data_IF_558053725439
#
_entry.id   IF_558053725439
#
_cell.length_a   1.000
_cell.length_b   1.000
_cell.length_c   1.000
_cell.angle_alpha   90.00
_cell.angle_beta   90.00
_cell.angle_gamma   90.00
#
_symmetry.space_group_name_H-M   'P 1'
#
loop_
_entity.id
_entity.type
_entity.pdbx_description
1 polymer ?
#
# COMPACT_ATOMS: atom_id res chain seq x y z
N UNK A 1 20.42 30.73 1.70
CA UNK A 1 18.88 29.92 2.10
C UNK A 1 18.78 29.05 0.69
N UNK A 2 19.12 28.01 0.90
CA UNK A 2 19.42 27.35 -0.94
C UNK A 2 18.34 26.76 -1.26
N UNK A 3 17.83 27.54 -2.34
CA UNK A 3 16.23 26.47 -3.30
C UNK A 3 16.86 24.90 -2.99
N UNK A 4 18.04 24.26 -3.13
CA UNK A 4 18.42 22.69 -3.31
C UNK A 4 18.02 22.10 -1.82
N UNK A 5 18.07 22.49 -1.06
CA UNK A 5 17.77 21.91 0.55
C UNK A 5 15.83 22.01 0.59
N UNK A 6 15.02 22.96 -0.65
CA UNK A 6 13.32 22.49 -0.32
C UNK A 6 13.68 21.17 -1.76
N UNK A 7 14.21 21.21 -2.73
CA UNK A 7 14.15 20.43 -3.54
C UNK A 7 14.58 19.05 -3.14
N UNK A 8 15.02 18.98 -2.20
CA UNK A 8 15.73 17.48 -1.92
C UNK A 8 14.74 16.85 -0.75
N UNK A 9 14.39 17.47 0.16
CA UNK A 9 13.17 17.72 1.14
C UNK A 9 11.81 16.39 0.49
N UNK A 10 11.63 17.37 -0.33
CA UNK A 10 10.38 17.26 -1.59
C UNK A 10 10.38 15.68 -2.15
N UNK A 11 11.62 14.70 -2.53
CA UNK A 11 11.73 13.70 -2.87
C UNK A 11 10.77 12.62 -1.90
N UNK A 12 11.61 12.90 -0.68
CA UNK A 12 11.32 12.16 0.54
C UNK A 12 9.81 12.04 0.93
N UNK A 13 9.47 13.52 0.93
CA UNK A 13 8.11 13.76 1.22
C UNK A 13 7.04 13.45 -0.16
N UNK A 14 7.67 13.11 -1.20
CA UNK A 14 6.84 13.05 -2.15
C UNK A 14 6.62 11.29 -2.16
N UNK A 15 7.67 10.44 -2.00
CA UNK A 15 7.84 9.49 -1.66
C UNK A 15 6.86 8.84 -1.05
N UNK A 16 6.97 9.66 0.37
CA UNK A 16 5.76 9.40 1.24
C UNK A 16 4.21 9.44 0.92
N UNK A 17 4.06 10.94 0.27
CA UNK A 17 2.82 11.10 -0.20
C UNK A 17 2.26 10.05 -1.31
N UNK A 18 3.25 9.66 -1.95
CA UNK A 18 2.44 8.63 -3.55
C UNK A 18 2.54 7.57 -2.73
N UNK A 19 3.07 7.03 -2.08
CA UNK A 19 2.85 5.79 -1.13
C UNK A 19 1.01 5.97 -0.12
N UNK A 20 1.21 7.34 0.46
CA UNK A 20 0.43 7.19 1.85
C UNK A 20 -1.14 7.78 0.50
N UNK A 21 -1.53 8.06 -0.55
CA UNK A 21 -2.47 7.84 -1.43
C UNK A 21 -2.71 6.82 -1.77
N UNK A 22 -1.55 6.20 -2.20
CA UNK A 22 -1.77 4.45 -3.23
C UNK A 22 -2.08 3.75 -1.56
N UNK A 23 -2.06 3.87 -0.37
CA UNK A 23 -2.09 2.73 0.66
C UNK A 23 -3.04 3.02 1.51
N UNK A 24 -3.96 4.21 1.91
CA UNK A 24 -4.22 4.39 3.02
C UNK A 24 -5.29 5.27 2.86
N UNK A 25 -5.34 6.17 1.34
CA UNK A 25 -7.06 7.08 0.63
C UNK A 25 -7.98 6.19 0.56
N UNK A 26 -7.25 5.28 -0.27
CA UNK A 26 -8.48 4.32 -1.13
C UNK A 26 -8.81 2.95 -0.28
N UNK A 27 -7.68 2.76 0.88
CA UNK A 27 -8.28 1.56 1.73
C UNK A 27 -9.36 1.59 2.67
N UNK A 28 -9.48 2.64 3.13
CA UNK A 28 -10.70 3.34 3.79
C UNK A 28 -11.74 3.36 3.16
N UNK A 29 -11.88 3.56 1.65
CA UNK A 29 -13.21 3.51 0.91
C UNK A 29 -13.80 1.89 0.51
N UNK A 30 -12.32 1.18 0.31
CA UNK A 30 -12.66 -0.38 -0.07
C UNK A 30 -13.32 -1.05 1.11
N UNK A 31 -12.64 -0.92 2.73
CA UNK A 31 -12.73 -1.50 3.67
C UNK A 31 -14.05 -1.30 3.26
N UNK A 32 -15.00 0.21 3.61
CA UNK A 32 -15.91 0.48 4.00
C UNK A 32 -17.02 -0.30 3.29
N UNK A 33 -16.82 -0.51 1.82
CA UNK A 33 -17.56 -0.75 1.14
C UNK A 33 -17.75 -2.45 1.06
N UNK A 34 -16.37 -2.90 1.36
CA UNK A 34 -16.23 -4.61 1.30
C UNK A 34 -17.11 -4.93 2.90
N UNK A 35 -16.92 -4.12 3.37
CA UNK A 35 -17.50 -4.47 5.41
C UNK A 35 -19.20 -4.54 5.08
N UNK A 36 -19.72 -4.37 3.93
CA UNK A 36 -21.15 -4.20 3.69
C UNK A 36 -21.88 -5.60 3.32
N UNK A 37 -20.58 -6.42 2.99
CA UNK A 37 -21.34 -7.79 2.02
C UNK A 37 -20.97 -8.50 3.53
N UNK A 38 -20.83 -8.12 4.59
CA UNK A 38 -20.84 -8.99 6.04
C UNK A 38 -22.72 -8.88 6.37
N UNK A 39 -22.83 -9.81 6.57
CA UNK A 39 -24.32 -10.36 6.95
C UNK A 39 -24.66 -9.08 7.79
N UNK A 40 -24.17 -8.91 9.37
CA UNK A 40 -24.23 -7.76 9.99
C UNK A 40 -24.60 -6.36 10.17
N UNK A 41 -23.49 -6.01 8.83
CA UNK A 41 -23.88 -5.05 8.69
C UNK A 41 -24.56 -4.61 7.38
N UNK A 42 -24.61 -5.62 6.32
CA UNK A 42 -25.57 -5.16 5.59
C UNK A 42 -26.80 -4.84 5.66
N UNK A 43 -27.51 -5.73 6.87
CA UNK A 43 -29.01 -5.67 6.49
C UNK A 43 -29.53 -3.98 7.81
N UNK A 44 -28.31 -3.26 8.00
CA UNK A 44 -28.32 -1.95 9.09
C UNK A 44 -28.22 -0.73 8.23
N UNK A 45 -27.38 -1.21 6.17
CA UNK A 45 -27.70 0.45 5.59
C UNK A 45 -28.29 -0.48 4.72
N UNK A 46 -29.56 0.43 4.19
CA UNK A 46 -30.38 -0.27 3.04
C UNK A 46 -29.54 0.33 1.50
N UNK A 47 -28.76 -0.98 1.79
CA UNK A 47 -27.22 -1.17 0.65
C UNK A 47 -27.73 -0.61 -0.77
N UNK A 48 -26.90 0.31 -1.58
CA UNK A 48 -26.48 0.19 -2.41
C UNK A 48 -25.58 -0.22 -3.05
N UNK A 49 -26.03 -1.42 -3.63
CA UNK A 49 -25.03 -2.29 -4.29
C UNK A 49 -24.07 -2.02 -5.29
N UNK A 50 -24.20 -0.64 -5.66
CA UNK A 50 -23.67 -0.07 -6.57
C UNK A 50 -22.40 0.05 -5.88
N UNK A 51 -22.24 0.32 -5.06
CA UNK A 51 -21.12 0.70 -3.61
C UNK A 51 -19.97 -0.44 -3.95
N UNK A 52 -20.90 -1.69 -3.36
CA UNK A 52 -19.82 -2.41 -3.52
C UNK A 52 -19.51 -3.08 -5.19
N UNK A 53 -20.03 -2.84 -6.13
CA UNK A 53 -20.04 -3.18 -7.61
C UNK A 53 -18.83 -2.24 -7.98
N UNK A 54 -18.84 -0.65 -7.22
CA UNK A 54 -17.84 0.02 -7.88
C UNK A 54 -16.51 -0.27 -7.31
N UNK A 55 -16.44 -0.84 -6.46
CA UNK A 55 -14.93 -1.36 -5.31
C UNK A 55 -14.86 -2.38 -6.12
N UNK A 56 -16.06 -3.44 -6.71
CA UNK A 56 -15.25 -4.93 -6.95
C UNK A 56 -14.55 -4.40 -8.53
N UNK A 57 -15.73 -4.00 -9.13
CA UNK A 57 -14.38 -3.06 -10.44
C UNK A 57 -13.23 -2.76 -10.58
N UNK A 58 -12.37 -2.37 -9.27
CA UNK A 58 -11.85 -2.03 -9.24
C UNK A 58 -10.19 -3.51 -8.90
N UNK A 59 -11.18 -4.27 -8.49
CA UNK A 59 -10.72 -5.46 -8.37
C UNK A 59 -11.00 -6.89 -9.55
N UNK A 60 -11.41 -6.05 -11.07
CA UNK A 60 -12.08 -7.04 -12.09
C UNK A 60 -10.80 -7.89 -12.34
N UNK A 61 -9.33 -7.85 -12.36
CA UNK A 61 -8.72 -8.67 -12.91
C UNK A 61 -8.23 -9.89 -11.52
N UNK A 62 -8.76 -9.49 -10.19
CA UNK A 62 -8.62 -10.20 -9.41
C UNK A 62 -9.94 -11.36 -8.92
N UNK A 63 -10.80 -11.00 -9.80
CA UNK A 63 -12.39 -11.55 -9.74
C UNK A 63 -12.07 -12.87 -10.59
N UNK A 64 -13.08 -14.33 -9.99
CA UNK A 64 -12.78 -15.08 -11.09
C UNK A 64 -14.02 -15.17 -11.95
N UNK A 65 -14.89 -14.22 -12.15
CA UNK A 65 -16.00 -13.82 -12.93
C UNK A 65 -16.73 -12.64 -13.16
N UNK A 66 -17.11 -12.66 -14.49
CA UNK A 66 -17.43 -10.96 -14.33
C UNK A 66 -18.31 -10.29 -13.18
N UNK A 67 -18.59 -9.25 -13.42
CA UNK A 67 -19.00 -8.25 -12.24
C UNK A 67 -20.78 -8.51 -12.50
N UNK A 68 -21.32 -8.90 -13.74
CA UNK A 68 -22.38 -9.42 -13.68
C UNK A 68 -22.82 -10.80 -13.27
N UNK A 69 -21.86 -11.57 -12.74
CA UNK A 69 -22.15 -12.67 -12.32
C UNK A 69 -21.93 -12.15 -10.53
N UNK A 70 -21.40 -11.51 -9.81
CA UNK A 70 -21.38 -10.88 -8.81
C UNK A 70 -22.20 -9.84 -8.56
N UNK A 71 -23.38 -9.96 -9.26
CA UNK A 71 -24.06 -8.74 -9.09
C UNK A 71 -25.29 -10.40 -8.25
N UNK A 72 -25.69 -11.11 -9.28
CA UNK A 72 -26.32 -12.29 -8.90
C UNK A 72 -26.36 -12.91 -8.27
N UNK A 73 -24.72 -13.51 -7.57
CA UNK A 73 -24.46 -13.62 -6.07
C UNK A 73 -24.76 -13.12 -5.38
N UNK A 74 -24.64 -11.67 -5.01
CA UNK A 74 -24.93 -10.97 -4.12
C UNK A 74 -26.59 -10.80 -3.68
N UNK A 75 -27.30 -10.81 -4.63
CA UNK A 75 -28.98 -11.18 -4.56
C UNK A 75 -28.81 -12.76 -3.88
N UNK A 76 -28.47 -13.54 -4.62
CA UNK A 76 -28.48 -15.09 -3.74
C UNK A 76 -27.82 -14.66 -2.41
N UNK A 77 -27.15 -14.44 -2.39
CA UNK A 77 -26.17 -14.35 -1.06
C UNK A 77 -27.27 -13.25 0.61
N UNK A 78 -27.90 -12.68 -0.42
CA UNK A 78 -29.15 -11.73 0.73
C UNK A 78 -29.84 -12.59 0.77
N UNK A 79 -30.78 -13.41 0.21
CA UNK A 79 -31.56 -14.40 0.20
C UNK A 79 -31.11 -15.16 1.02
N UNK A 80 -30.10 -15.42 0.89
CA UNK A 80 -29.06 -16.90 1.72
C UNK A 80 -28.84 -16.77 3.34
N UNK A 81 -29.07 -15.42 3.79
CA UNK A 81 -28.42 -14.94 5.19
C UNK A 81 -30.02 -14.47 5.32
N UNK A 82 -30.88 -13.90 4.87
CA UNK A 82 -32.09 -13.79 5.05
C UNK A 82 -32.53 -14.88 5.98
N UNK A 83 -32.50 -16.20 5.44
CA UNK A 83 -32.92 -17.44 5.88
C UNK A 83 -32.07 -17.95 6.80
N UNK A 84 -31.00 -17.44 7.39
CA UNK A 84 -30.43 -17.87 8.66
C UNK A 84 -30.59 -17.18 9.40
N UNK A 85 -30.93 -17.97 10.90
CA UNK A 85 -31.13 -17.11 12.34
C UNK A 85 -29.79 -15.97 12.70
N UNK A 86 -28.92 -17.24 12.44
CA UNK A 86 -27.14 -16.58 13.13
C UNK A 86 -26.85 -15.74 11.96
N UNK A 87 -26.27 -14.23 11.76
CA UNK A 87 -26.01 -13.57 11.20
C UNK A 87 -24.24 -13.55 11.48
N UNK A 88 -23.39 -14.16 10.22
CA UNK A 88 -21.91 -13.75 10.44
C UNK A 88 -21.31 -12.69 10.75
N UNK A 89 -21.30 -12.22 12.23
CA UNK A 89 -20.45 -11.01 12.69
C UNK A 89 -18.80 -10.54 11.97
N UNK A 90 -18.40 -12.07 11.52
CA UNK A 90 -17.26 -11.85 11.36
C UNK A 90 -16.59 -11.92 9.53
N UNK A 91 -15.87 -10.98 9.10
CA UNK A 91 -15.29 -11.75 7.31
C UNK A 91 -14.91 -12.97 7.51
N UNK A 92 -14.45 -13.80 8.47
CA UNK A 92 -13.92 -15.15 8.49
C UNK A 92 -15.00 -15.95 8.43
N UNK A 93 -16.62 -15.78 9.12
CA UNK A 93 -17.41 -16.51 9.45
C UNK A 93 -18.39 -16.04 8.00
N UNK A 94 -18.47 -14.97 7.40
CA UNK A 94 -18.69 -15.10 5.85
C UNK A 94 -17.86 -15.72 5.26
N UNK A 95 -16.81 -15.57 5.29
CA UNK A 95 -15.82 -16.80 4.02
C UNK A 95 -16.27 -18.29 4.22
N UNK A 96 -16.58 -18.86 5.65
CA UNK A 96 -16.75 -20.09 5.51
C UNK A 96 -18.32 -20.65 4.72
N UNK A 97 -19.02 -19.11 4.75
CA UNK A 97 -20.46 -19.93 3.72
C UNK A 97 -20.39 -19.54 2.34
N UNK A 98 -19.32 -18.33 2.10
CA UNK A 98 -18.85 -18.28 0.65
C UNK A 98 -18.29 -19.30 -0.56
N UNK A 99 -18.29 -20.78 0.10
CA UNK A 99 -18.08 -21.29 -1.12
C UNK A 99 -18.67 -21.86 -2.15
N UNK A 100 -20.02 -21.55 -2.16
CA UNK A 100 -20.94 -21.09 -3.39
C UNK A 100 -20.57 -20.04 -4.07
N UNK A 101 -19.87 -19.13 -3.52
CA UNK A 101 -20.32 -18.04 -4.46
C UNK A 101 -18.80 -17.28 -4.74
N UNK A 102 -18.22 -17.86 -5.14
CA UNK A 102 -16.81 -17.80 -5.87
C UNK A 102 -15.98 -16.06 -6.24
N UNK A 103 -16.94 -15.20 -6.47
CA UNK A 103 -16.78 -13.66 -6.65
C UNK A 103 -16.85 -13.26 -5.41
N UNK A 104 -17.99 -13.45 -3.89
CA UNK A 104 -18.23 -13.16 -2.75
C UNK A 104 -16.89 -13.42 -1.93
N UNK A 105 -16.28 -15.02 -2.59
CA UNK A 105 -15.18 -15.43 -1.26
C UNK A 105 -14.16 -14.66 -1.77
N UNK A 106 -13.64 -14.17 -3.17
CA UNK A 106 -12.63 -13.20 -3.26
C UNK A 106 -13.01 -11.94 -2.80
N UNK A 107 -13.47 -11.46 -3.03
CA UNK A 107 -13.82 -9.99 -2.15
C UNK A 107 -13.70 -9.96 -0.84
N UNK A 108 -14.42 -11.35 0.01
CA UNK A 108 -14.09 -11.66 1.54
C UNK A 108 -12.79 -11.80 1.90
N UNK A 109 -11.86 -12.29 0.84
CA UNK A 109 -10.44 -12.61 0.82
C UNK A 109 -9.69 -11.12 0.95
N UNK A 110 -10.03 -10.25 0.17
CA UNK A 110 -9.05 -9.11 -0.12
C UNK A 110 -9.72 -8.34 1.17
N UNK A 111 -10.87 -8.34 1.68
CA UNK A 111 -11.30 -7.59 3.07
C UNK A 111 -10.35 -8.28 4.02
N UNK A 112 -9.74 -9.32 4.01
CA UNK A 112 -9.28 -9.73 5.37
C UNK A 112 -7.59 -9.49 4.90
N UNK A 113 -7.42 -9.22 3.97
CA UNK A 113 -5.68 -8.89 3.61
C UNK A 113 -5.62 -7.39 3.43
N UNK A 114 -6.72 -6.51 3.25
CA UNK A 114 -6.51 -5.17 3.13
C UNK A 114 -5.33 -4.63 4.88
N UNK A 115 -6.39 -4.86 5.87
CA UNK A 115 -5.99 -4.79 7.16
C UNK A 115 -4.85 -5.16 7.56
N UNK A 116 -4.13 -6.15 7.09
CA UNK A 116 -2.58 -6.81 6.91
C UNK A 116 -2.00 -6.13 6.04
N UNK A 117 -2.15 -5.92 5.10
CA UNK A 117 -1.13 -5.03 4.30
C UNK A 117 -0.86 -3.99 4.41
N UNK A 118 -2.43 -2.65 5.27
CA UNK A 118 -2.07 -1.60 5.60
C UNK A 118 -1.45 -1.49 6.99
N UNK A 119 -1.22 -2.42 8.02
CA UNK A 119 -0.46 -2.50 8.88
C UNK A 119 0.88 -2.85 8.47
N UNK A 120 1.16 -3.77 7.92
CA UNK A 120 2.62 -3.33 6.72
C UNK A 120 3.29 -2.39 6.32
N UNK A 121 2.23 -1.26 5.38
CA UNK A 121 3.05 -0.44 4.74
C UNK A 121 3.07 0.68 5.90
N UNK A 122 1.92 0.68 7.31
CA UNK A 122 1.93 2.07 8.45
C UNK A 122 3.24 1.74 9.03
N UNK A 123 4.02 0.46 8.60
CA UNK A 123 4.91 0.09 9.94
C UNK A 123 5.97 0.23 8.92
N UNK A 124 6.37 0.26 7.71
CA UNK A 124 7.34 0.75 6.66
C UNK A 124 7.15 2.62 6.67
N UNK A 125 6.18 3.50 6.85
CA UNK A 125 6.15 4.66 6.72
C UNK A 125 6.48 5.04 8.32
N UNK A 126 6.27 4.19 8.95
CA UNK A 126 6.61 5.04 10.66
C UNK A 126 8.33 5.02 10.49
N UNK A 127 8.49 3.27 10.07
CA UNK A 127 10.47 2.97 9.78
C UNK A 127 10.97 4.49 8.70
N UNK A 128 10.20 4.37 7.59
CA UNK A 128 10.59 5.93 7.07
C UNK A 128 11.24 6.94 7.60
N UNK A 129 9.91 7.16 8.54
CA UNK A 129 9.19 8.46 9.00
C UNK A 129 10.64 8.63 9.91
N UNK A 130 11.22 7.63 10.77
CA UNK A 130 11.68 7.56 11.59
C UNK A 130 13.45 7.83 11.54
N UNK A 131 13.87 7.39 10.16
CA UNK A 131 14.93 7.39 9.23
C UNK A 131 15.18 8.90 8.69
N UNK A 132 14.32 9.70 8.20
CA UNK A 132 13.96 10.44 8.28
C UNK A 132 13.99 12.03 9.29
N UNK A 133 13.41 11.65 10.60
CA UNK A 133 13.58 12.31 11.32
C UNK A 133 15.59 12.29 12.17
N UNK A 134 15.90 11.08 12.04
CA UNK A 134 16.89 10.83 12.69
C UNK A 134 18.17 11.45 11.75
N UNK A 135 18.26 11.35 10.43
CA UNK A 135 18.71 11.43 9.30
C UNK A 135 18.36 13.26 9.43
N UNK A 136 18.05 13.47 9.57
CA UNK A 136 17.64 15.29 9.37
C UNK A 136 18.38 16.01 10.75
N UNK A 137 18.55 15.08 12.13
CA UNK A 137 18.98 15.31 13.17
C UNK A 137 20.31 15.50 13.42
N UNK A 138 21.05 14.57 12.37
CA UNK A 138 22.69 13.92 12.48
C UNK A 138 23.14 14.24 11.35
N UNK A 139 22.64 14.68 10.30
CA UNK A 139 23.25 15.02 8.64
C UNK A 139 23.01 15.81 8.17
N UNK A 140 23.83 16.80 7.43
CA UNK A 140 23.68 17.76 6.25
C UNK A 140 22.89 16.80 5.41
N UNK A 141 22.08 17.99 4.64
CA UNK A 141 20.76 17.61 3.78
C UNK A 141 21.40 16.97 2.40
N UNK A 142 22.80 16.96 2.34
CA UNK A 142 23.57 16.43 0.83
C UNK A 142 23.90 15.32 1.02
N UNK A 143 24.46 14.75 2.13
CA UNK A 143 24.53 13.36 2.42
C UNK A 143 23.58 11.81 2.64
N UNK A 144 22.01 12.63 3.05
CA UNK A 144 20.96 11.81 3.20
C UNK A 144 20.62 11.37 1.89
N UNK A 145 20.62 12.72 0.90
CA UNK A 145 19.97 12.67 -0.71
C UNK A 145 20.72 11.26 -1.33
N UNK A 146 22.33 11.35 -0.96
CA UNK A 146 23.08 10.62 -1.79
C UNK A 146 22.74 9.08 -1.26
N UNK A 147 22.50 9.03 -0.11
CA UNK A 147 22.25 7.63 0.88
C UNK A 147 20.71 7.06 0.11
N UNK A 148 19.38 8.27 0.18
CA UNK A 148 18.42 7.46 -0.57
C UNK A 148 18.85 7.20 -2.21
N UNK A 149 19.06 8.22 -2.88
CA UNK A 149 19.34 7.66 -4.21
C UNK A 149 19.86 6.30 -4.59
N UNK A 150 20.98 6.32 -3.61
CA UNK A 150 21.55 4.74 -3.99
C UNK A 150 20.84 3.99 -3.42
N UNK A 151 20.09 4.17 -2.04
CA UNK A 151 18.73 2.69 -1.96
C UNK A 151 17.61 2.69 -2.66
N UNK A 152 17.39 3.98 -3.81
CA UNK A 152 16.63 3.17 -4.73
C UNK A 152 16.75 3.11 -6.21
N UNK A 153 17.97 3.35 -6.25
CA UNK A 153 18.86 2.69 -7.39
C UNK A 153 20.06 1.33 -7.09
N UNK A 154 19.33 0.54 -6.56
CA UNK A 154 20.30 -0.38 -5.67
C UNK A 154 20.35 -1.47 -6.88
N UNK A 155 19.74 -1.07 -8.16
CA UNK A 155 20.13 -2.29 -9.42
C UNK A 155 21.61 -1.52 -10.32
N UNK A 156 21.93 -0.58 -9.86
CA UNK A 156 22.64 0.34 -10.07
C UNK A 156 24.07 -0.36 -9.45
N UNK A 157 24.99 -1.01 -10.23
CA UNK A 157 26.53 -1.64 -10.03
C UNK A 157 27.04 -0.35 -9.75
N UNK A 158 27.81 -0.10 -8.50
CA UNK A 158 28.60 1.21 -8.78
C UNK A 158 30.32 0.20 -8.11
N UNK A 159 30.70 0.45 -8.71
CA UNK A 159 32.00 -0.63 -8.44
C UNK A 159 32.76 0.46 -7.93
N UNK A 160 33.64 -0.16 -6.97
CA UNK A 160 34.30 0.25 -6.39
C UNK A 160 35.65 1.21 -7.16
N UNK A 161 36.17 0.76 -8.06
CA UNK A 161 36.94 1.56 -9.15
C UNK A 161 37.08 2.74 -9.48
N UNK A 162 35.12 3.02 -10.19
CA UNK A 162 34.67 4.21 -10.53
C UNK A 162 34.37 4.70 -9.17
N UNK A 163 33.99 4.82 -8.19
CA UNK A 163 33.99 5.57 -7.01
C UNK A 163 35.06 6.21 -6.72
N UNK A 164 36.84 5.48 -7.07
CA UNK A 164 37.91 5.38 -6.52
C UNK A 164 38.41 6.85 -7.29
N UNK A 165 38.21 6.30 -8.55
CA UNK A 165 38.46 7.55 -9.89
C UNK A 165 37.79 8.84 -9.66
N UNK A 166 36.72 8.71 -9.66
CA UNK A 166 35.54 10.11 -9.16
C UNK A 166 35.96 10.75 -8.04
N UNK A 167 36.37 9.95 -7.30
CA UNK A 167 37.29 10.45 -5.43
C UNK A 167 38.52 11.13 -5.83
N UNK A 168 39.51 10.21 -7.07
CA UNK A 168 41.26 11.05 -7.06
C UNK A 168 41.03 12.11 -8.02
N UNK A 169 39.70 12.33 -8.92
CA UNK A 169 39.91 13.82 -9.84
C UNK A 169 39.17 14.54 -8.76
N UNK A 170 38.04 14.55 -8.01
CA UNK A 170 37.48 15.80 -7.41
C UNK A 170 38.06 16.44 -5.81
N UNK A 171 39.07 15.26 -5.36
CA UNK A 171 40.26 15.99 -4.49
C UNK A 171 41.31 15.59 -4.80
N UNK A 172 41.67 16.79 -5.13
CA UNK A 172 43.10 17.67 -5.37
C UNK A 172 44.25 17.57 -4.48
N UNK A 173 43.97 16.42 -3.37
CA UNK A 173 45.24 16.35 -2.29
C UNK A 173 46.03 15.17 -3.23
N UNK A 174 47.19 16.24 -3.90
CA UNK A 174 48.23 15.01 -4.24
C UNK A 174 49.26 14.91 -2.83
N UNK A 175 48.85 13.08 -2.89
CA UNK A 175 50.08 13.03 -1.95
C UNK A 175 51.28 12.66 -2.37
N UNK A 176 52.12 13.50 -2.66
CA UNK A 176 53.63 13.02 -2.97
C UNK A 176 53.78 11.98 -1.81
N UNK A 177 54.20 10.95 -2.88
CA UNK A 177 54.81 9.97 -2.11
C UNK A 177 56.13 10.23 -2.80
N UNK A 178 57.67 11.03 -2.03
CA UNK A 178 58.59 10.91 -2.45
C UNK A 178 59.33 9.03 -2.15
N UNK A 179 59.52 8.81 -2.87
CA UNK A 179 60.09 7.42 -2.74
C UNK A 179 62.02 7.82 -3.13
#
# INVERSE_FOLDING_TARGET
>A
MNRESAIRSNHLNYLISELNLRFLKDNNVIISNLRKIIPKYYFKYDTLDEEILYTAQKYEADLPSSIEVLRGELCLWKELWKTKSEKADTPKEAYKSAYMFPNIECLLKILCIIPVTTATSERSFSSLKRIKTYLRSTMNQSRLNGLAMLNINKHIKITTEEVLDIFSTKHNRKLQLDI
#
